data_IF_235426450972
#
_entry.id   IF_235426450972
#
_cell.length_a   1.000
_cell.length_b   1.000
_cell.length_c   1.000
_cell.angle_alpha   90.00
_cell.angle_beta   90.00
_cell.angle_gamma   90.00
#
_symmetry.space_group_name_H-M   'P 1'
#
loop_
_entity.id
_entity.type
_entity.pdbx_description
1 polymer ?
#
# COMPACT_ATOMS: atom_id res chain seq x y z
N UNK A 1 -34.87 29.72 -15.74
CA UNK A 1 -35.30 28.50 -14.88
C UNK A 1 -34.29 27.71 -15.59
N UNK A 2 -33.22 26.61 -15.35
CA UNK A 2 -32.53 25.59 -15.48
C UNK A 2 -31.54 25.61 -16.26
N UNK A 3 -30.09 25.03 -15.95
CA UNK A 3 -29.46 24.77 -15.01
C UNK A 3 -27.85 23.52 -15.45
N UNK A 4 -27.15 24.75 -15.17
CA UNK A 4 -25.82 24.20 -15.03
C UNK A 4 -25.35 23.13 -15.41
N UNK A 5 -23.93 22.66 -16.41
CA UNK A 5 -23.01 22.29 -16.52
C UNK A 5 -21.44 22.49 -16.13
N UNK A 6 -21.22 23.09 -15.11
CA UNK A 6 -19.72 23.07 -14.50
C UNK A 6 -18.93 21.91 -15.07
N UNK A 7 -18.16 22.19 -15.99
CA UNK A 7 -17.07 21.32 -16.59
C UNK A 7 -16.15 21.33 -15.39
N UNK A 8 -15.76 19.62 -14.80
CA UNK A 8 -15.46 18.80 -13.90
C UNK A 8 -14.19 18.81 -13.93
N UNK A 9 -13.39 19.44 -13.13
CA UNK A 9 -11.99 20.17 -13.14
C UNK A 9 -11.04 18.76 -13.35
N UNK A 10 -10.21 18.52 -14.51
CA UNK A 10 -9.34 17.72 -14.32
C UNK A 10 -8.66 17.74 -13.21
N UNK A 11 -8.44 16.88 -12.32
CA UNK A 11 -7.99 16.93 -11.19
C UNK A 11 -6.50 15.78 -11.46
N UNK A 12 -5.29 16.53 -11.81
CA UNK A 12 -4.48 16.29 -12.26
C UNK A 12 -3.99 14.67 -11.58
N UNK A 13 -4.27 13.33 -12.13
CA UNK A 13 -3.82 12.41 -11.76
C UNK A 13 -2.62 12.18 -11.72
N UNK A 14 -2.06 12.59 -10.11
CA UNK A 14 -0.47 12.50 -9.53
C UNK A 14 -0.55 10.87 -9.91
N UNK A 15 0.45 10.49 -10.92
CA UNK A 15 0.95 9.23 -11.53
C UNK A 15 1.45 8.41 -10.55
N UNK A 16 0.22 8.07 -9.49
CA UNK A 16 0.40 7.08 -8.58
C UNK A 16 0.85 5.69 -9.41
N UNK A 17 2.12 5.55 -8.90
CA UNK A 17 2.70 4.09 -9.74
C UNK A 17 1.89 3.18 -9.43
N UNK A 18 1.69 2.17 -9.98
CA UNK A 18 0.01 1.32 -10.05
C UNK A 18 1.15 0.23 -9.34
N UNK A 19 0.35 0.17 -7.86
CA UNK A 19 0.94 -1.15 -6.89
C UNK A 19 1.33 -2.44 -7.75
N UNK A 20 0.39 -2.77 -8.62
CA UNK A 20 0.07 -4.25 -9.07
C UNK A 20 1.21 -4.44 -10.25
N UNK A 21 1.93 -3.41 -10.98
CA UNK A 21 2.91 -3.35 -11.94
C UNK A 21 3.58 -3.02 -11.92
N UNK A 22 3.83 -2.22 -10.88
CA UNK A 22 5.07 -1.27 -10.40
C UNK A 22 6.54 -1.85 -10.76
N UNK A 23 6.48 -3.28 -10.81
CA UNK A 23 7.90 -4.07 -10.94
C UNK A 23 7.57 -4.81 -12.11
N UNK A 24 7.22 -4.47 -13.41
CA UNK A 24 6.59 -5.82 -14.26
C UNK A 24 7.96 -5.61 -14.80
N UNK A 25 8.77 -4.42 -15.49
CA UNK A 25 9.75 -4.53 -16.13
C UNK A 25 11.31 -5.16 -15.52
N UNK A 26 11.03 -5.95 -14.45
CA UNK A 26 12.33 -6.13 -12.80
C UNK A 26 12.55 -7.95 -13.36
N UNK A 27 11.00 -8.59 -13.56
CA UNK A 27 11.08 -10.05 -13.68
C UNK A 27 10.72 -10.03 -11.99
N UNK A 28 10.67 -9.10 -11.43
CA UNK A 28 9.89 -8.65 -9.56
C UNK A 28 9.38 -8.92 -9.28
N UNK A 29 8.23 -9.21 -8.20
CA UNK A 29 7.33 -9.35 -7.30
C UNK A 29 6.76 -7.65 -7.51
N UNK A 30 5.56 -7.28 -7.48
CA UNK A 30 5.25 -6.24 -7.48
C UNK A 30 4.94 -5.62 -6.30
N UNK A 31 4.54 -4.22 -5.45
CA UNK A 31 4.84 -3.96 -4.74
C UNK A 31 3.34 -4.16 -3.66
N UNK A 32 2.15 -4.42 -4.68
CA UNK A 32 0.56 -4.94 -4.51
C UNK A 32 1.18 -6.45 -3.72
N UNK A 33 1.86 -7.39 -4.71
CA UNK A 33 2.36 -8.81 -4.31
C UNK A 33 3.00 -8.97 -3.00
N UNK A 34 3.70 -7.95 -2.93
CA UNK A 34 5.17 -8.04 -1.74
C UNK A 34 3.65 -7.79 -0.65
N UNK A 35 2.44 -7.27 -0.75
CA UNK A 35 1.87 -6.58 0.65
C UNK A 35 1.50 -7.59 0.93
N UNK A 36 0.70 -8.51 -0.14
CA UNK A 36 -0.87 -9.21 -0.01
C UNK A 36 0.18 -10.59 0.59
N UNK A 37 1.60 -11.04 0.34
CA UNK A 37 2.38 -12.16 0.34
C UNK A 37 2.93 -11.98 2.45
N UNK A 38 3.22 -10.48 2.09
CA UNK A 38 3.07 -10.31 4.30
C UNK A 38 2.11 -10.10 4.63
N UNK A 39 0.98 -10.02 4.03
CA UNK A 39 -0.29 -9.94 4.77
C UNK A 39 -0.80 -11.42 4.95
N UNK A 40 -0.57 -12.39 4.21
CA UNK A 40 -1.25 -13.75 4.05
C UNK A 40 0.02 -14.57 4.65
N UNK A 41 0.89 -13.95 5.09
CA UNK A 41 1.71 -14.83 6.47
C UNK A 41 0.73 -14.54 7.59
N UNK A 42 0.56 -15.76 8.53
CA UNK A 42 -0.24 -15.91 9.93
C UNK A 42 -0.14 -14.78 10.85
N UNK A 43 1.30 -14.73 11.32
CA UNK A 43 1.68 -14.09 12.86
C UNK A 43 1.04 -12.26 12.18
N UNK A 44 1.81 -12.14 11.00
CA UNK A 44 1.37 -10.78 10.31
C UNK A 44 0.17 -9.91 10.48
N UNK A 45 -0.25 -11.12 9.60
CA UNK A 45 -2.16 -10.68 8.92
C UNK A 45 -2.82 -10.24 10.86
N UNK A 46 -2.42 -11.25 11.73
CA UNK A 46 -2.91 -11.11 13.38
C UNK A 46 -2.46 -10.03 14.09
N UNK A 47 -1.30 -9.92 13.79
CA UNK A 47 -0.82 -8.69 14.01
C UNK A 47 -1.17 -7.27 13.50
N UNK A 48 -0.94 -7.07 12.32
CA UNK A 48 -2.04 -6.11 11.51
C UNK A 48 -3.29 -5.63 11.89
N UNK A 49 -4.33 -7.03 12.00
CA UNK A 49 -5.72 -7.12 12.38
C UNK A 49 -5.76 -6.43 14.00
N UNK A 50 -5.17 -6.17 14.95
CA UNK A 50 -4.69 -5.93 15.80
C UNK A 50 -5.82 -6.54 17.23
N UNK A 51 -5.90 -7.77 16.89
CA UNK A 51 -6.26 -9.71 17.32
C UNK A 51 -5.36 -9.27 18.33
N UNK A 52 -4.08 -9.05 18.31
CA UNK A 52 -2.71 -9.25 19.70
C UNK A 52 -2.98 -8.02 20.41
N UNK A 53 -3.96 -6.50 20.05
CA UNK A 53 -3.49 -5.68 21.06
C UNK A 53 -2.92 -4.78 21.10
N UNK A 54 -2.82 -4.25 19.45
CA UNK A 54 -1.56 -3.74 19.02
C UNK A 54 -1.73 -1.72 19.37
N UNK A 55 -0.66 -0.59 19.97
CA UNK A 55 -1.03 -0.06 19.95
C UNK A 55 -0.29 0.75 18.69
N UNK A 56 -0.90 1.94 18.65
CA UNK A 56 -0.33 2.75 17.46
C UNK A 56 1.10 2.90 17.36
N UNK A 57 1.69 2.75 18.48
CA UNK A 57 3.42 2.28 18.12
C UNK A 57 3.55 1.13 17.17
N UNK A 58 2.94 0.24 17.23
CA UNK A 58 2.97 -1.15 16.60
C UNK A 58 2.75 -0.95 14.91
N UNK A 59 2.09 -0.06 15.24
CA UNK A 59 1.21 -0.37 13.66
C UNK A 59 2.73 0.74 12.91
N UNK A 60 3.25 1.79 12.80
CA UNK A 60 4.64 2.12 12.24
C UNK A 60 5.57 0.92 12.14
N UNK A 61 5.88 0.65 13.31
CA UNK A 61 7.19 -0.43 13.14
C UNK A 61 6.66 -1.98 11.79
N UNK A 62 5.52 -1.79 11.93
CA UNK A 62 4.90 -2.46 10.96
C UNK A 62 4.93 -2.44 9.59
N UNK A 63 4.30 -0.88 9.43
CA UNK A 63 4.80 -0.52 8.05
C UNK A 63 6.33 -0.23 7.46
N UNK A 64 7.38 -0.20 8.49
CA UNK A 64 8.66 -0.26 8.50
C UNK A 64 8.90 -1.58 7.99
N UNK A 65 8.18 -2.57 8.50
CA UNK A 65 8.79 -4.15 7.99
C UNK A 65 8.63 -4.64 6.76
N UNK A 66 7.46 -3.78 6.47
CA UNK A 66 6.79 -3.65 5.35
C UNK A 66 7.46 -2.94 4.39
N UNK A 67 7.94 -1.81 4.64
CA UNK A 67 9.00 -1.41 3.29
C UNK A 67 10.38 -2.23 3.21
N UNK A 68 10.64 -2.38 4.85
CA UNK A 68 12.16 -3.17 4.24
C UNK A 68 11.95 -4.80 3.76
N UNK A 69 10.67 -5.45 2.92
CA UNK A 69 10.65 -6.54 2.56
C UNK A 69 10.31 -6.13 1.13
N UNK A 70 9.87 -4.95 0.82
CA UNK A 70 10.05 -3.93 -0.51
C UNK A 70 11.41 -3.75 -1.22
N UNK A 71 12.10 -3.44 -0.21
CA UNK A 71 13.37 -3.21 -0.66
C UNK A 71 14.53 -4.28 -0.52
N UNK A 72 13.93 -5.36 0.14
CA UNK A 72 15.10 -7.18 -0.75
C UNK A 72 14.37 -7.24 -2.23
N UNK A 73 12.98 -6.55 -2.67
CA UNK A 73 12.62 -7.21 -3.89
C UNK A 73 13.04 -6.02 -4.64
N UNK A 74 13.92 -4.83 -4.24
CA UNK A 74 14.69 -3.71 -4.87
C UNK A 74 13.34 -2.90 -5.27
N UNK A 75 12.45 -2.71 -4.37
CA UNK A 75 11.51 -1.74 -4.72
C UNK A 75 11.53 -0.36 -3.12
N UNK A 76 12.23 0.29 -3.94
CA UNK A 76 13.18 1.35 -3.15
C UNK A 76 12.46 2.79 -2.62
N UNK A 77 11.53 3.07 -3.44
CA UNK A 77 10.98 4.46 -3.69
C UNK A 77 9.29 4.72 -2.86
N UNK A 78 8.89 3.24 -2.53
CA UNK A 78 7.88 2.81 -1.43
C UNK A 78 8.25 3.55 -0.02
N UNK A 79 7.08 4.48 0.53
CA UNK A 79 7.41 4.88 1.85
C UNK A 79 6.00 4.57 2.91
N UNK A 80 6.25 4.69 4.16
CA UNK A 80 5.38 4.12 4.89
C UNK A 80 3.95 4.54 4.64
N UNK A 81 4.19 5.93 4.62
CA UNK A 81 2.84 6.66 3.81
C UNK A 81 2.03 6.29 3.02
N UNK A 82 2.84 5.28 1.98
CA UNK A 82 2.23 4.95 0.79
C UNK A 82 1.67 3.66 1.24
N UNK A 83 2.11 3.08 2.49
CA UNK A 83 1.79 1.40 2.67
C UNK A 83 0.38 1.84 3.54
N UNK A 84 0.63 2.98 4.44
CA UNK A 84 -0.28 3.14 5.12
C UNK A 84 -1.44 3.78 4.30
N UNK A 85 -1.23 4.06 3.38
CA UNK A 85 -2.22 4.63 2.44
C UNK A 85 -3.34 3.30 1.77
N UNK A 86 -2.45 2.26 1.12
CA UNK A 86 -2.48 1.40 -0.11
C UNK A 86 -3.09 0.37 0.66
N UNK A 87 -2.62 0.05 1.91
CA UNK A 87 -3.51 -1.37 2.95
C UNK A 87 -4.56 -1.02 3.04
N UNK A 88 -4.98 -0.01 3.53
CA UNK A 88 -6.47 0.72 3.72
C UNK A 88 -7.35 0.20 2.47
N UNK A 89 -6.90 0.19 1.59
CA UNK A 89 -7.60 0.39 -0.08
C UNK A 89 -7.59 -1.53 -0.03
N UNK A 90 -7.26 -2.03 -0.08
CA UNK A 90 -7.21 -3.49 0.19
C UNK A 90 -8.56 -4.24 1.26
N UNK A 91 -9.59 -4.53 0.27
CA UNK A 91 -10.68 -5.64 0.49
C UNK A 91 -9.87 -6.90 1.13
N UNK A 92 -10.18 -7.14 2.74
CA UNK A 92 -9.46 -8.35 3.21
C UNK A 92 -10.37 -9.06 4.08
#
# INVERSE_FOLDING_TARGET
MSTTRVSKASTAQRNSVAWETDNALSKKRSSMAVLIDWLTTPENYDTWMGRKGITVASKQVLHEKIVEEMKKEGITYRKEADIRSNISTIPI
#
